data_IF_817860601027
#
_entry.id   IF_817860601027
#
_cell.length_a   1.000
_cell.length_b   1.000
_cell.length_c   1.000
_cell.angle_alpha   90.00
_cell.angle_beta   90.00
_cell.angle_gamma   90.00
#
_symmetry.space_group_name_H-M   'P 1'
#
loop_
_entity.id
_entity.type
_entity.pdbx_description
1 polymer ?
#
# COMPACT_ATOMS: atom_id res chain seq x y z
N UNK A 1 5.57 -9.38 9.06
CA UNK A 1 4.45 -8.84 8.91
C UNK A 1 4.17 -7.37 8.70
N UNK A 2 3.40 -7.09 7.30
CA UNK A 2 3.35 -5.95 6.62
C UNK A 2 2.08 -5.11 8.02
N UNK A 3 2.66 -3.51 8.23
CA UNK A 3 2.33 -2.68 8.99
C UNK A 3 0.50 -2.82 9.09
N UNK A 4 -0.65 -2.55 9.35
CA UNK A 4 -1.70 -2.36 9.36
C UNK A 4 -1.88 -1.29 8.65
N UNK A 5 -1.79 0.54 8.68
CA UNK A 5 -1.28 1.36 8.11
C UNK A 5 -0.72 1.21 6.77
N UNK A 6 0.25 0.30 6.32
CA UNK A 6 0.26 0.33 4.77
C UNK A 6 -0.59 -1.00 4.24
N UNK A 7 -0.99 -2.17 4.90
CA UNK A 7 -2.25 -3.06 4.05
C UNK A 7 -2.78 -2.01 3.40
N UNK A 8 -3.54 -1.42 4.48
CA UNK A 8 -5.17 -0.65 3.99
C UNK A 8 -4.95 0.26 2.75
N UNK A 9 -3.61 1.25 2.53
CA UNK A 9 -3.89 1.57 1.49
C UNK A 9 -3.30 0.94 0.26
N UNK A 10 -2.51 -0.36 0.75
CA UNK A 10 -2.38 -1.11 -0.48
C UNK A 10 -3.53 -1.77 -0.96
N UNK A 11 -4.31 -2.67 -0.39
CA UNK A 11 -5.76 -2.99 -0.02
C UNK A 11 -6.43 -2.00 -1.32
N UNK A 12 -6.88 -0.67 -0.88
CA UNK A 12 -8.14 0.32 -1.71
C UNK A 12 -7.29 0.64 -2.88
N UNK A 13 -5.94 0.71 -3.05
CA UNK A 13 -4.86 0.68 -4.62
C UNK A 13 -4.82 -0.27 -5.19
N UNK A 14 -4.93 -1.54 -4.83
CA UNK A 14 -4.49 -2.34 -5.83
C UNK A 14 -5.43 -3.78 -5.88
N UNK A 15 -6.52 -3.38 -5.11
CA UNK A 15 -7.11 -4.13 -5.19
C UNK A 15 -9.07 -3.38 -5.55
N UNK A 16 -9.31 -2.79 -4.78
CA UNK A 16 -10.25 -2.02 -5.41
C UNK A 16 -10.30 -1.13 -5.76
N UNK A 17 -8.93 -0.50 -6.68
CA UNK A 17 -8.37 -0.18 -7.48
C UNK A 17 -8.73 1.44 -7.76
N UNK A 18 -9.30 1.99 -6.55
CA UNK A 18 -9.18 3.42 -6.07
C UNK A 18 -8.20 4.52 -6.07
N UNK A 19 -8.44 5.63 -6.78
CA UNK A 19 -7.38 6.57 -7.11
C UNK A 19 -6.55 7.08 -5.78
N UNK A 20 -5.66 8.17 -5.94
CA UNK A 20 -4.86 8.56 -4.99
C UNK A 20 -5.75 9.79 -4.11
N UNK A 21 -6.77 10.11 -4.49
CA UNK A 21 -7.44 10.87 -4.11
C UNK A 21 -8.67 10.88 -3.49
N UNK A 22 -9.20 9.46 -4.19
CA UNK A 22 -10.33 9.08 -3.04
C UNK A 22 -9.76 8.28 -1.86
N UNK A 23 -8.48 7.67 -2.36
CA UNK A 23 -7.90 7.07 -0.90
C UNK A 23 -7.70 8.50 0.00
N UNK A 24 -7.24 9.27 -0.14
CA UNK A 24 -7.14 10.18 0.50
C UNK A 24 -8.09 10.59 1.15
N UNK A 25 -9.11 10.96 0.82
CA UNK A 25 -10.40 11.31 1.22
C UNK A 25 -10.70 10.01 2.20
N UNK A 26 -10.96 8.61 1.87
CA UNK A 26 -11.39 8.04 2.63
C UNK A 26 -10.69 7.42 4.09
N UNK A 27 -9.42 7.81 3.56
CA UNK A 27 -8.63 7.38 4.66
C UNK A 27 -8.32 8.79 5.88
N UNK A 28 -8.69 9.98 5.26
CA UNK A 28 -8.40 11.46 5.75
C UNK A 28 -7.22 11.59 6.04
N UNK A 29 -6.03 11.16 5.03
CA UNK A 29 -4.92 10.97 4.75
C UNK A 29 -4.54 12.43 3.77
N UNK A 30 -3.17 13.08 3.67
CA UNK A 30 -2.40 14.25 2.53
C UNK A 30 -2.27 12.74 1.43
N UNK A 31 -2.57 13.40 0.12
CA UNK A 31 -2.38 12.64 -1.16
C UNK A 31 -0.70 12.21 -0.56
N UNK A 32 0.13 12.99 -0.36
CA UNK A 32 1.51 12.48 -0.03
C UNK A 32 1.83 11.47 0.70
N UNK A 33 0.99 11.54 2.07
CA UNK A 33 0.98 10.03 2.85
C UNK A 33 0.49 9.10 2.36
N UNK A 34 -1.04 9.29 1.12
CA UNK A 34 -1.09 7.76 0.67
C UNK A 34 -0.16 7.43 -0.18
N UNK A 35 0.68 7.72 -1.29
CA UNK A 35 1.55 7.78 -1.90
C UNK A 35 2.67 6.99 -1.29
N UNK A 36 3.21 7.23 -0.37
CA UNK A 36 4.55 7.41 0.51
C UNK A 36 3.92 5.92 1.43
N UNK A 37 2.80 5.66 1.85
CA UNK A 37 2.32 4.30 2.77
C UNK A 37 2.20 3.29 1.22
N UNK A 38 1.85 3.36 0.17
CA UNK A 38 1.92 2.98 -0.79
C UNK A 38 2.66 2.45 -1.18
N UNK A 39 4.01 3.23 -1.51
CA UNK A 39 5.39 2.73 -1.86
C UNK A 39 5.91 1.91 -0.86
N UNK A 40 6.05 1.99 0.74
CA UNK A 40 6.46 1.18 1.57
C UNK A 40 5.98 0.10 1.76
N UNK A 41 4.64 -0.23 1.70
CA UNK A 41 3.46 -1.27 1.18
C UNK A 41 3.93 -2.35 0.33
N UNK A 42 4.29 -1.87 -0.55
CA UNK A 42 4.28 -2.66 -2.16
C UNK A 42 5.84 -2.97 -1.30
N UNK A 43 6.68 -1.97 -1.29
CA UNK A 43 8.22 -2.71 -1.09
C UNK A 43 8.21 -4.00 -0.26
N UNK A 44 7.60 -3.92 0.90
CA UNK A 44 7.58 -4.77 2.09
C UNK A 44 6.88 -6.59 1.49
N UNK A 45 5.78 -5.98 0.57
CA UNK A 45 5.12 -7.24 0.27
C UNK A 45 6.06 -7.63 -1.06
N UNK A 46 7.16 -6.84 -1.48
CA UNK A 46 7.76 -7.41 -2.38
C UNK A 46 8.99 -7.95 -1.75
N UNK A 47 9.58 -7.72 -0.51
CA UNK A 47 10.41 -8.12 0.24
C UNK A 47 9.63 -9.48 0.90
N UNK A 48 8.85 -9.74 1.40
CA UNK A 48 8.19 -10.89 1.90
C UNK A 48 7.95 -11.97 0.60
N UNK A 49 7.69 -11.56 -0.91
CA UNK A 49 7.78 -12.50 -1.67
C UNK A 49 9.35 -12.95 -2.56
N UNK A 50 9.84 -12.39 -2.09
CA UNK A 50 11.62 -12.61 -2.49
C UNK A 50 12.06 -13.63 -2.08
N UNK A 51 11.95 -14.16 -1.15
CA UNK A 51 12.32 -16.14 -0.45
C UNK A 51 11.10 -16.98 -1.29
N UNK A 52 9.73 -16.41 -2.16
CA UNK A 52 9.23 -17.63 -2.69
C UNK A 52 9.78 -17.75 -4.38
N UNK A 53 10.17 -16.39 -4.54
CA UNK A 53 10.73 -16.64 -6.45
C UNK A 53 12.35 -17.06 -6.10
N UNK A 54 13.33 -16.43 -5.37
CA UNK A 54 14.46 -16.96 -5.46
C UNK A 54 14.51 -18.28 -4.75
N UNK A 55 13.78 -19.37 -5.08
CA UNK A 55 13.88 -20.82 -4.95
C UNK A 55 13.76 -21.34 -6.57
#
# INVERSE_FOLDING_TARGET
KVKPVYREVVILRDIEELSYEEIAEVTNLSIGTVKSRINRGRKHLQELLKNIYSG
#
